data_IF_474967409027
#
_entry.id   IF_474967409027
#
_cell.length_a   1.000
_cell.length_b   1.000
_cell.length_c   1.000
_cell.angle_alpha   90.00
_cell.angle_beta   90.00
_cell.angle_gamma   90.00
#
_symmetry.space_group_name_H-M   'P 1'
#
loop_
_entity.id
_entity.type
_entity.pdbx_description
1 polymer ?
#
# COMPACT_ATOMS: atom_id res chain seq x y z
N UNK A 1 53.13 33.18 -40.25
CA UNK A 1 53.60 31.65 -39.73
C UNK A 1 52.46 31.12 -39.33
N UNK A 2 52.88 31.22 -37.54
CA UNK A 2 52.05 30.42 -36.56
C UNK A 2 50.64 30.55 -36.74
N UNK A 3 50.35 31.93 -36.96
CA UNK A 3 48.58 32.13 -36.93
C UNK A 3 47.95 31.50 -38.54
N UNK A 4 48.77 31.12 -39.52
CA UNK A 4 48.03 30.36 -40.37
C UNK A 4 48.16 28.80 -40.03
N UNK A 5 48.97 28.51 -39.33
CA UNK A 5 49.24 27.09 -38.82
C UNK A 5 47.96 27.07 -38.07
N UNK A 6 47.79 27.83 -37.40
CA UNK A 6 46.59 27.54 -35.98
C UNK A 6 45.19 27.59 -36.77
N UNK A 7 44.92 28.48 -38.08
CA UNK A 7 43.72 28.80 -38.44
C UNK A 7 43.43 27.34 -39.33
N UNK A 8 44.38 26.84 -40.19
CA UNK A 8 44.28 25.49 -41.00
C UNK A 8 44.22 24.35 -39.66
N UNK A 9 44.47 23.87 -38.31
CA UNK A 9 44.06 22.93 -37.81
C UNK A 9 42.92 23.33 -37.04
N UNK A 10 42.72 24.55 -36.88
CA UNK A 10 40.90 24.73 -36.60
C UNK A 10 40.22 24.04 -37.73
N UNK A 11 40.42 24.65 -38.90
CA UNK A 11 39.38 23.72 -40.08
C UNK A 11 39.75 21.91 -40.40
N UNK A 12 40.92 21.89 -40.06
CA UNK A 12 40.58 20.34 -40.09
C UNK A 12 39.61 19.36 -39.57
N UNK A 13 39.64 20.00 -38.11
CA UNK A 13 39.04 19.09 -37.23
C UNK A 13 37.32 19.24 -36.94
N UNK A 14 37.30 20.47 -38.37
CA UNK A 14 35.49 20.61 -38.35
C UNK A 14 34.49 19.72 -39.69
N UNK A 15 35.50 19.34 -40.73
CA UNK A 15 35.34 18.98 -42.03
C UNK A 15 35.47 17.43 -41.90
N UNK A 16 36.29 16.66 -40.86
CA UNK A 16 36.28 15.66 -40.95
C UNK A 16 35.93 14.70 -41.33
N UNK A 17 35.72 13.97 -42.13
CA UNK A 17 34.60 12.76 -43.03
C UNK A 17 34.39 11.81 -41.57
N UNK A 18 35.62 11.80 -40.64
CA UNK A 18 34.91 10.73 -39.67
C UNK A 18 33.69 11.80 -38.69
N UNK A 19 33.85 13.22 -38.17
CA UNK A 19 33.03 13.72 -37.09
C UNK A 19 31.74 13.53 -37.79
N UNK A 20 31.40 13.68 -39.17
CA UNK A 20 30.50 13.39 -39.64
C UNK A 20 29.49 12.31 -39.78
N UNK A 21 30.75 10.96 -39.62
CA UNK A 21 30.30 10.04 -39.47
C UNK A 21 29.57 9.33 -37.64
N UNK A 22 30.68 9.79 -37.05
CA UNK A 22 30.19 10.18 -35.52
C UNK A 22 29.05 10.92 -34.96
N UNK A 23 28.40 11.98 -35.96
CA UNK A 23 27.31 12.53 -35.65
C UNK A 23 26.59 11.89 -36.07
N UNK A 24 26.36 11.50 -37.04
CA UNK A 24 25.37 10.86 -37.83
C UNK A 24 24.90 9.29 -37.18
N UNK A 25 26.63 8.47 -36.50
CA UNK A 25 25.99 7.69 -35.32
C UNK A 25 25.42 7.86 -34.56
N UNK A 26 25.71 8.96 -33.89
CA UNK A 26 24.92 9.95 -32.65
C UNK A 26 23.13 9.71 -32.45
N UNK A 27 23.11 10.70 -33.87
CA UNK A 27 21.65 11.08 -33.96
C UNK A 27 20.94 9.59 -34.47
N UNK A 28 21.44 8.60 -35.09
CA UNK A 28 20.95 7.54 -35.48
C UNK A 28 20.52 6.43 -33.95
N UNK A 29 21.92 6.29 -33.29
CA UNK A 29 21.59 5.66 -32.01
C UNK A 29 20.63 6.40 -31.09
N UNK A 30 20.24 8.03 -30.84
CA UNK A 30 19.44 8.31 -29.94
C UNK A 30 18.08 8.15 -30.48
N UNK A 31 17.98 8.16 -32.19
CA UNK A 31 16.45 7.70 -32.79
C UNK A 31 16.16 6.45 -32.41
N UNK A 32 16.75 5.90 -32.32
CA UNK A 32 16.09 4.34 -32.53
C UNK A 32 16.15 3.55 -31.07
N UNK A 33 17.07 5.05 -29.89
CA UNK A 33 16.82 4.59 -28.40
C UNK A 33 15.01 5.46 -28.31
N UNK A 34 15.06 5.83 -28.85
CA UNK A 34 14.14 6.79 -28.70
C UNK A 34 12.69 6.19 -28.96
N UNK A 35 12.44 5.63 -30.27
CA UNK A 35 11.65 4.57 -31.07
C UNK A 35 11.44 3.33 -29.67
N UNK A 36 12.41 2.37 -29.32
CA UNK A 36 12.47 1.75 -28.80
C UNK A 36 11.47 1.91 -27.39
N UNK A 37 11.69 2.82 -26.60
CA UNK A 37 11.45 3.78 -25.05
C UNK A 37 9.93 3.60 -25.44
N UNK A 38 9.31 4.60 -26.63
CA UNK A 38 8.49 4.53 -27.42
C UNK A 38 7.34 3.87 -27.39
N UNK A 39 7.77 2.75 -27.78
CA UNK A 39 6.96 1.52 -28.58
C UNK A 39 6.96 0.50 -26.48
N UNK A 40 7.91 0.84 -26.41
CA UNK A 40 7.85 0.44 -24.88
C UNK A 40 6.82 0.95 -23.84
N UNK A 41 6.68 2.33 -23.93
CA UNK A 41 5.66 2.92 -23.49
C UNK A 41 4.39 2.57 -23.99
N UNK A 42 4.22 2.54 -25.08
CA UNK A 42 3.15 1.94 -25.91
C UNK A 42 2.33 0.74 -25.76
N UNK A 43 3.29 -0.29 -25.06
CA UNK A 43 3.14 -1.36 -24.37
C UNK A 43 2.78 -1.97 -23.75
N UNK A 44 3.15 -1.08 -22.50
CA UNK A 44 2.99 -0.83 -21.33
C UNK A 44 1.57 -0.33 -21.29
N UNK A 45 1.16 0.70 -21.57
CA UNK A 45 -0.32 1.28 -21.75
C UNK A 45 -1.10 0.49 -22.52
N UNK A 46 -1.02 -0.12 -23.16
CA UNK A 46 -2.07 -1.62 -23.66
C UNK A 46 -2.55 -2.38 -22.51
N UNK A 47 -1.37 -3.11 -21.99
CA UNK A 47 -1.19 -4.05 -20.51
C UNK A 47 -2.07 -3.31 -19.77
N UNK A 48 -1.81 -1.97 -18.95
CA UNK A 48 -2.93 -1.75 -18.13
C UNK A 48 -3.96 -1.34 -18.81
N UNK A 49 -4.39 -0.77 -19.96
CA UNK A 49 -5.85 -0.46 -19.98
C UNK A 49 -6.90 -2.14 -20.31
N UNK A 50 -6.22 -2.94 -20.66
CA UNK A 50 -6.41 -4.39 -20.59
C UNK A 50 -6.53 -5.02 -19.85
N UNK A 51 -6.27 -4.51 -18.48
CA UNK A 51 -6.21 -5.45 -17.32
C UNK A 51 -7.35 -4.39 -15.92
N UNK A 52 -7.57 -3.32 -16.50
CA UNK A 52 -8.45 -2.14 -16.06
C UNK A 52 -9.94 -2.61 -16.59
N UNK A 53 -9.75 -2.55 -17.66
CA UNK A 53 -10.97 -3.41 -18.38
C UNK A 53 -11.91 -4.81 -18.38
N UNK A 54 -10.38 -5.63 -17.95
CA UNK A 54 -10.40 -6.81 -17.14
C UNK A 54 -11.25 -6.94 -15.79
N UNK A 55 -10.71 -6.20 -15.10
CA UNK A 55 -11.46 -5.70 -13.65
C UNK A 55 -12.61 -5.07 -13.48
N UNK A 56 -12.91 -3.92 -14.75
CA UNK A 56 -14.23 -3.57 -14.72
C UNK A 56 -15.45 -4.77 -14.61
N UNK A 57 -15.14 -5.33 -15.74
CA UNK A 57 -15.85 -6.36 -15.88
C UNK A 57 -16.02 -7.88 -14.91
N UNK A 58 -15.14 -8.37 -14.55
CA UNK A 58 -15.25 -8.99 -13.42
C UNK A 58 -15.85 -8.15 -11.96
N UNK A 59 -15.53 -7.03 -11.47
CA UNK A 59 -16.54 -6.49 -10.88
C UNK A 59 -18.13 -6.25 -11.07
N UNK A 60 -18.43 -5.67 -12.75
CA UNK A 60 -19.53 -5.73 -12.52
C UNK A 60 -20.65 -7.50 -12.52
N UNK A 61 -19.82 -8.49 -13.14
CA UNK A 61 -19.88 -9.99 -13.01
C UNK A 61 -20.51 -9.78 -11.88
N UNK A 62 -19.32 -9.30 -10.66
CA UNK A 62 -19.37 -10.16 -9.52
C UNK A 62 -20.80 -9.13 -9.11
N UNK A 63 -20.89 -8.22 -9.08
CA UNK A 63 -22.59 -7.06 -8.55
C UNK A 63 -23.71 -7.65 -9.29
N UNK A 64 -23.62 -7.87 -10.64
CA UNK A 64 -25.06 -8.85 -11.23
C UNK A 64 -25.27 -10.12 -10.06
N UNK A 65 -24.13 -10.86 -10.17
CA UNK A 65 -24.44 -11.94 -9.18
C UNK A 65 -24.97 -12.12 -7.80
N UNK A 66 -24.40 -10.90 -7.57
CA UNK A 66 -24.65 -10.80 -6.04
C UNK A 66 -26.22 -9.94 -6.10
N UNK A 67 -26.50 -9.59 -6.67
CA UNK A 67 -28.10 -8.91 -6.99
C UNK A 67 -29.00 -10.11 -7.15
N UNK A 68 -28.50 -10.78 -8.13
CA UNK A 68 -29.42 -11.91 -8.61
C UNK A 68 -29.52 -12.75 -7.51
N UNK A 69 -28.66 -13.53 -7.03
CA UNK A 69 -28.82 -13.72 -5.25
C UNK A 69 -29.64 -13.49 -4.68
N UNK A 70 -29.66 -11.93 -4.31
CA UNK A 70 -29.85 -11.73 -3.33
C UNK A 70 -31.89 -11.41 -3.56
N UNK A 71 -32.20 -11.43 -5.19
CA UNK A 71 -33.45 -11.82 -5.47
C UNK A 71 -33.99 -12.91 -5.25
N UNK A 72 -33.35 -13.92 -5.56
CA UNK A 72 -33.48 -15.62 -5.71
C UNK A 72 -33.73 -15.71 -3.96
N UNK A 73 -33.32 -15.25 -2.72
CA UNK A 73 -33.40 -15.20 -1.73
C UNK A 73 -32.78 -17.13 -0.91
N UNK A 74 -32.05 -17.33 -2.20
CA UNK A 74 -31.25 -18.48 -1.57
C UNK A 74 -29.74 -18.52 -1.61
N UNK A 75 -29.37 -17.21 -0.81
CA UNK A 75 -28.35 -17.05 0.00
C UNK A 75 -27.49 -18.37 0.62
N UNK A 76 -26.99 -19.32 0.33
CA UNK A 76 -25.97 -20.77 0.93
C UNK A 76 -24.46 -19.30 1.80
N UNK A 77 -24.16 -19.97 3.03
CA UNK A 77 -23.08 -19.45 3.32
C UNK A 77 -21.88 -19.17 2.43
N UNK A 78 -21.94 -20.73 1.55
CA UNK A 78 -20.90 -21.12 0.60
C UNK A 78 -20.96 -19.92 -0.64
N UNK A 79 -21.92 -18.94 -0.66
CA UNK A 79 -21.98 -18.30 -1.93
C UNK A 79 -20.98 -16.90 -1.44
N UNK A 80 -21.50 -16.69 -0.06
CA UNK A 80 -20.27 -15.97 0.54
C UNK A 80 -19.19 -15.72 1.28
N UNK A 81 -18.89 -17.02 0.88
CA UNK A 81 -17.00 -17.14 0.96
C UNK A 81 -16.51 -17.14 -0.49
N UNK A 82 -17.16 -17.67 -1.29
CA UNK A 82 -16.87 -17.71 -3.13
C UNK A 82 -16.90 -16.15 -3.06
N UNK A 83 -17.67 -15.60 -2.86
CA UNK A 83 -17.74 -14.03 -3.36
C UNK A 83 -16.47 -13.31 -2.60
N UNK A 84 -16.16 -13.69 -0.75
CA UNK A 84 -14.94 -12.94 -0.36
C UNK A 84 -13.66 -13.55 -1.35
N UNK A 85 -13.53 -15.01 -1.69
CA UNK A 85 -12.33 -15.50 -2.42
C UNK A 85 -12.12 -14.48 -3.62
N UNK A 86 -13.40 -14.50 -4.16
CA UNK A 86 -13.44 -13.27 -5.60
C UNK A 86 -12.44 -12.03 -5.46
N UNK A 87 -13.86 -11.71 -4.39
CA UNK A 87 -13.30 -10.19 -4.24
C UNK A 87 -11.59 -9.96 -3.41
N UNK A 88 -11.14 -11.04 -2.58
CA UNK A 88 -9.95 -10.94 -2.31
C UNK A 88 -8.76 -11.00 -3.48
N UNK A 89 -9.31 -12.14 -4.12
CA UNK A 89 -8.38 -11.89 -5.83
C UNK A 89 -8.27 -11.00 -6.58
N UNK A 90 -10.11 -10.10 -6.34
CA UNK A 90 -9.66 -8.88 -7.61
C UNK A 90 -8.62 -7.98 -6.77
N UNK A 91 -8.41 -8.11 -5.28
CA UNK A 91 -7.77 -7.17 -4.46
C UNK A 91 -6.28 -7.05 -5.13
N UNK A 92 -5.76 -7.96 -4.81
CA UNK A 92 -4.31 -8.77 -5.13
C UNK A 92 -4.14 -8.30 -6.59
N UNK A 93 -5.19 -8.98 -7.84
CA UNK A 93 -5.07 -8.47 -9.15
C UNK A 93 -5.03 -7.06 -9.31
N UNK A 94 -5.44 -5.80 -8.39
CA UNK A 94 -5.21 -4.57 -8.45
C UNK A 94 -3.88 -3.87 -8.16
N UNK A 95 -3.75 -4.73 -6.40
CA UNK A 95 -2.44 -4.11 -5.63
C UNK A 95 -1.38 -4.80 -6.61
N UNK A 96 -1.22 -5.92 -7.05
CA UNK A 96 -0.22 -6.16 -7.80
C UNK A 96 -0.48 -6.64 -9.60
N UNK A 97 -0.02 -5.36 -10.02
CA UNK A 97 -0.79 -5.18 -11.90
C UNK A 97 0.23 -6.11 -12.66
N UNK A 98 1.18 -6.12 -12.58
CA UNK A 98 1.96 -6.95 -13.06
C UNK A 98 3.30 -7.15 -12.90
N UNK A 99 3.94 -8.37 -12.45
CA UNK A 99 5.01 -8.70 -12.04
C UNK A 99 6.38 -8.26 -13.61
N UNK A 100 6.42 -6.62 -13.85
CA UNK A 100 7.22 -6.39 -15.24
C UNK A 100 8.44 -6.70 -14.91
N UNK A 101 9.24 -7.74 -15.40
CA UNK A 101 10.22 -8.01 -15.34
C UNK A 101 10.82 -7.34 -16.19
N UNK A 102 11.63 -6.52 -15.91
CA UNK A 102 12.99 -5.87 -16.86
C UNK A 102 13.84 -7.20 -17.12
N UNK A 103 14.30 -7.66 -18.79
CA UNK A 103 15.10 -8.04 -19.51
C UNK A 103 16.17 -7.94 -20.19
N UNK A 104 17.06 -7.30 -19.50
CA UNK A 104 18.34 -6.94 -20.03
C UNK A 104 19.30 -8.14 -20.85
N UNK A 105 19.31 -7.49 -22.09
CA UNK A 105 19.90 -8.21 -22.91
C UNK A 105 21.12 -8.14 -22.79
N UNK A 106 22.21 -8.91 -22.08
CA UNK A 106 23.42 -8.55 -21.98
C UNK A 106 24.52 -8.26 -22.91
N UNK A 107 23.81 -8.71 -23.98
CA UNK A 107 24.42 -9.01 -25.66
C UNK A 107 24.39 -7.65 -26.33
N UNK A 108 23.67 -6.65 -25.61
CA UNK A 108 23.49 -5.36 -26.49
C UNK A 108 23.84 -4.15 -26.47
N UNK A 109 24.80 -3.70 -27.25
CA UNK A 109 25.45 -2.10 -26.74
C UNK A 109 23.67 -1.10 -26.27
N UNK A 110 23.05 -1.39 -26.60
CA UNK A 110 21.86 -0.76 -26.38
C UNK A 110 20.79 -1.96 -25.55
N UNK A 111 20.41 -1.83 -24.21
CA UNK A 111 19.39 -2.96 -23.77
C UNK A 111 18.22 -2.32 -24.35
N UNK A 112 18.14 -3.64 -24.51
CA UNK A 112 16.19 -3.74 -25.60
C UNK A 112 15.48 -3.93 -23.85
N UNK A 113 14.09 -2.93 -23.49
CA UNK A 113 13.34 -2.92 -22.84
C UNK A 113 12.53 -4.13 -23.41
N UNK A 114 12.09 -5.09 -23.11
CA UNK A 114 11.05 -6.04 -23.75
C UNK A 114 10.25 -6.50 -22.03
N UNK A 115 8.66 -6.28 -22.16
CA UNK A 115 8.04 -6.34 -21.00
C UNK A 115 7.13 -7.47 -21.05
N UNK A 116 7.43 -8.58 -20.42
CA UNK A 116 7.11 -9.69 -20.55
C UNK A 116 5.85 -9.77 -19.43
N UNK A 117 4.70 -10.25 -20.02
CA UNK A 117 3.46 -10.38 -18.93
C UNK A 117 3.35 -11.46 -18.55
N UNK A 118 4.25 -11.72 -17.43
CA UNK A 118 3.49 -13.57 -16.47
C UNK A 118 2.69 -13.35 -16.32
N UNK A 119 1.64 -14.49 -16.90
CA UNK A 119 0.39 -14.83 -16.92
C UNK A 119 0.56 -15.97 -15.34
N UNK A 120 0.12 -15.05 -14.47
CA UNK A 120 -0.74 -15.98 -13.35
C UNK A 120 0.75 -16.99 -12.36
N UNK A 121 1.39 -16.29 -11.37
CA UNK A 121 2.15 -16.94 -10.47
C UNK A 121 0.90 -17.81 -9.83
N UNK A 122 1.06 -19.09 -9.55
CA UNK A 122 0.27 -19.98 -9.23
C UNK A 122 1.05 -20.22 -7.53
N UNK A 123 0.72 -20.13 -7.15
CA UNK A 123 0.68 -20.58 -5.44
C UNK A 123 1.77 -20.80 -4.92
N UNK A 124 2.18 -19.85 -3.57
CA UNK A 124 2.50 -20.20 -2.37
C UNK A 124 2.15 -19.02 -1.65
N UNK A 125 1.75 -18.64 -0.44
CA UNK A 125 1.83 -17.56 0.34
C UNK A 125 2.93 -17.17 0.90
N UNK A 126 4.02 -15.87 1.04
CA UNK A 126 5.44 -15.96 1.75
C UNK A 126 4.88 -15.61 3.17
N UNK A 127 5.04 -16.14 4.41
CA UNK A 127 5.12 -15.73 5.56
C UNK A 127 5.93 -15.10 5.75
N UNK A 128 5.62 -13.79 5.75
CA UNK A 128 6.57 -12.41 6.20
C UNK A 128 6.88 -12.22 7.62
N UNK A 129 8.28 -12.81 8.10
CA UNK A 129 8.43 -12.71 9.01
C UNK A 129 8.91 -10.88 9.65
N UNK A 130 8.34 -10.49 11.00
CA UNK A 130 8.69 -9.39 11.32
C UNK A 130 9.35 -9.24 12.29
N UNK A 131 10.70 -8.54 12.31
CA UNK A 131 11.73 -8.44 12.69
C UNK A 131 11.42 -7.16 14.47
N UNK A 132 11.72 -7.44 15.42
CA UNK A 132 11.34 -6.42 16.57
C UNK A 132 12.16 -5.52 16.57
N UNK A 133 11.83 -4.26 16.76
CA UNK A 133 11.85 -3.16 17.35
C UNK A 133 11.28 -2.84 18.90
N UNK A 134 11.98 -3.04 19.94
CA UNK A 134 11.18 -3.08 21.51
C UNK A 134 11.40 -1.62 21.68
N UNK A 135 10.04 -1.42 22.18
CA UNK A 135 9.41 -0.63 22.97
C UNK A 135 8.77 -1.26 23.59
N UNK A 136 8.94 -1.04 25.04
CA UNK A 136 8.48 -1.97 26.30
C UNK A 136 7.29 -1.82 25.85
N UNK A 137 6.02 -2.75 25.65
CA UNK A 137 4.90 -2.71 25.65
C UNK A 137 4.57 -3.48 27.53
N UNK A 138 3.70 -2.74 28.05
CA UNK A 138 3.75 -3.20 29.35
C UNK A 138 2.14 -3.92 29.14
N UNK A 139 2.35 -5.16 29.59
CA UNK A 139 1.10 -6.20 29.65
C UNK A 139 0.11 -5.81 31.16
N UNK A 140 -0.53 -5.14 31.97
CA UNK A 140 -1.56 -5.24 32.73
C UNK A 140 -2.94 -5.94 32.95
N UNK A 141 -2.16 -7.35 33.83
CA UNK A 141 -3.87 -8.25 34.04
C UNK A 141 -4.58 -7.34 34.78
N UNK A 142 -5.31 -6.87 33.97
CA UNK A 142 -6.83 -6.46 35.24
C UNK A 142 -7.73 -7.43 35.04
N UNK A 143 -8.48 -7.84 36.42
CA UNK A 143 -9.19 -8.90 36.45
C UNK A 143 -9.93 -9.31 35.28
N UNK A 144 -10.39 -10.05 34.31
CA UNK A 144 -10.80 -10.42 33.06
C UNK A 144 -11.14 -9.40 31.71
N UNK A 145 -9.69 -8.50 31.67
CA UNK A 145 -9.67 -8.27 30.41
C UNK A 145 -7.58 -7.65 30.57
N UNK A 146 -7.02 -8.45 29.75
CA UNK A 146 -5.61 -8.02 28.97
C UNK A 146 -5.51 -6.70 28.36
N UNK A 147 -4.83 -5.83 28.87
CA UNK A 147 -4.49 -4.72 28.47
C UNK A 147 -3.32 -4.01 27.98
N UNK A 148 -2.88 -3.52 26.57
CA UNK A 148 -1.84 -3.19 25.99
C UNK A 148 -1.61 -1.87 25.97
N UNK A 149 -0.86 -1.57 26.54
CA UNK A 149 -0.45 -0.07 26.96
C UNK A 149 0.76 0.59 26.09
N UNK A 150 0.30 1.86 25.99
CA UNK A 150 1.71 2.80 25.52
C UNK A 150 1.16 4.31 25.78
N UNK A 151 2.47 4.42 26.33
CA UNK A 151 2.19 5.61 26.54
C UNK A 151 1.68 6.19 28.47
N UNK A 152 1.81 7.42 29.20
CA UNK A 152 1.03 7.71 30.24
C UNK A 152 0.42 7.37 30.61
N UNK A 153 -0.23 5.90 31.42
CA UNK A 153 -1.63 5.79 31.04
C UNK A 153 -1.34 5.26 33.04
N UNK A 154 -2.04 5.75 33.63
CA UNK A 154 -2.33 4.78 34.94
C UNK A 154 -3.80 3.98 35.01
N UNK A 155 -3.63 2.78 35.76
CA UNK A 155 -4.92 1.41 35.71
C UNK A 155 -5.19 1.47 37.23
N UNK A 156 -5.89 1.98 37.89
CA UNK A 156 -6.53 1.95 38.51
C UNK A 156 -7.53 0.24 38.62
N UNK A 157 -7.15 -0.33 39.96
CA UNK A 157 -7.26 -1.99 39.42
C UNK A 157 -8.84 -2.36 39.94
N UNK A 158 -9.04 -1.11 41.12
CA UNK A 158 -10.29 -1.27 42.05
C UNK A 158 -11.89 -1.53 40.81
N UNK A 159 -11.54 -0.67 39.74
CA UNK A 159 -12.70 0.00 39.14
C UNK A 159 -12.39 0.31 38.07
N UNK A 160 -11.44 -1.21 37.03
CA UNK A 160 -10.94 -1.11 35.84
C UNK A 160 -10.96 0.76 35.21
N UNK A 161 -10.65 1.65 36.24
CA UNK A 161 -10.38 2.88 35.54
C UNK A 161 -9.27 3.57 34.88
N UNK A 162 -8.98 3.65 33.71
CA UNK A 162 -8.46 4.18 33.03
C UNK A 162 -8.09 6.19 33.20
N UNK A 163 -6.94 6.06 33.34
CA UNK A 163 -6.52 7.52 33.54
C UNK A 163 -5.16 8.15 32.61
N UNK A 164 -5.17 9.06 32.00
CA UNK A 164 -4.33 9.83 31.42
C UNK A 164 -3.02 10.60 32.22
N UNK A 165 -2.02 10.13 32.76
CA UNK A 165 -1.01 11.10 34.12
C UNK A 165 -0.31 11.39 33.09
N UNK A 166 -0.30 11.73 31.92
CA UNK A 166 0.49 12.01 31.30
C UNK A 166 0.93 14.06 31.38
N UNK A 167 1.75 14.68 30.40
CA UNK A 167 1.66 16.05 30.21
C UNK A 167 0.85 16.19 29.29
N UNK A 168 0.16 17.30 28.70
CA UNK A 168 -1.13 17.77 27.91
C UNK A 168 -0.67 17.59 26.56
N UNK A 169 0.77 17.14 26.35
CA UNK A 169 1.02 16.90 24.86
C UNK A 169 1.41 15.53 24.30
N UNK A 170 1.32 14.44 25.55
CA UNK A 170 1.65 13.01 25.19
C UNK A 170 0.38 12.60 24.84
N UNK A 171 0.53 11.55 23.95
CA UNK A 171 -0.40 10.75 23.38
C UNK A 171 -0.10 9.13 24.22
N UNK A 172 -1.61 8.55 24.64
CA UNK A 172 -1.76 7.53 25.53
C UNK A 172 -2.54 6.64 24.59
N UNK A 173 -2.42 5.18 24.58
CA UNK A 173 -2.56 4.39 23.63
C UNK A 173 -2.85 2.89 24.69
N UNK A 174 -4.29 2.95 24.64
CA UNK A 174 -5.12 1.28 25.38
C UNK A 174 -5.43 0.78 24.40
N UNK A 175 -5.10 -0.64 24.25
CA UNK A 175 -5.77 -1.54 23.53
C UNK A 175 -6.14 -2.92 24.22
N UNK A 176 -7.26 -3.53 23.99
CA UNK A 176 -8.16 -4.80 24.77
C UNK A 176 -7.10 -5.65 23.65
N UNK A 177 -6.63 -7.01 24.73
CA UNK A 177 -6.12 -8.30 24.12
C UNK A 177 -7.64 -8.77 23.39
N UNK A 178 -8.59 -8.58 23.74
CA UNK A 178 -9.75 -9.66 23.31
C UNK A 178 -9.67 -9.22 21.30
N UNK A 179 -9.85 -9.94 20.96
CA UNK A 179 -9.80 -10.38 19.22
C UNK A 179 -11.45 -10.47 19.15
N UNK A 180 -11.59 -9.13 18.33
CA UNK A 180 -13.21 -9.74 17.65
C UNK A 180 -13.32 -10.12 16.12
N UNK A 181 -13.77 -11.14 16.09
CA UNK A 181 -13.60 -12.34 15.07
C UNK A 181 -14.78 -11.98 14.50
N UNK A 182 -15.78 -12.42 14.86
CA UNK A 182 -17.29 -12.11 14.09
C UNK A 182 -18.44 -11.94 14.95
N UNK A 183 -19.73 -11.77 14.47
CA UNK A 183 -20.85 -11.37 15.15
C UNK A 183 -21.06 -9.68 15.88
N UNK A 184 -22.09 -9.63 15.96
CA UNK A 184 -21.80 -8.33 16.89
C UNK A 184 -21.56 -7.91 18.26
N UNK A 185 -20.09 -7.15 18.47
CA UNK A 185 -20.19 -6.60 20.02
C UNK A 185 -20.31 -5.46 19.94
N UNK A 186 -20.57 -5.53 21.46
CA UNK A 186 -20.34 -4.33 22.30
C UNK A 186 -20.08 -4.01 23.47
N UNK A 187 -18.81 -2.61 23.28
CA UNK A 187 -18.49 -2.21 24.28
C UNK A 187 -19.22 -1.23 24.68
N UNK A 188 -18.79 -0.84 26.48
CA UNK A 188 -19.54 0.42 27.16
C UNK A 188 -18.37 0.97 27.70
N UNK A 189 -18.36 2.70 27.34
CA UNK A 189 -16.97 3.11 27.87
C UNK A 189 -17.66 4.19 28.61
N UNK A 190 -17.49 4.63 30.15
CA UNK A 190 -17.75 5.74 30.89
C UNK A 190 -17.06 6.48 30.74
N UNK A 191 -17.08 8.15 30.45
CA UNK A 191 -15.83 8.94 30.45
C UNK A 191 -16.90 9.97 31.81
N UNK A 192 -15.42 9.56 32.39
CA UNK A 192 -16.11 10.57 34.09
C UNK A 192 -15.21 11.80 33.91
N UNK A 193 -13.89 11.96 33.32
CA UNK A 193 -13.47 13.12 33.40
C UNK A 193 -13.06 13.43 32.06
N UNK A 194 -13.06 14.68 31.49
CA UNK A 194 -12.76 15.04 29.93
C UNK A 194 -12.84 16.55 29.90
N UNK A 195 -11.99 17.31 29.74
CA UNK A 195 -11.03 18.41 29.42
C UNK A 195 -10.69 18.78 28.09
N UNK A 196 -10.98 19.78 28.06
CA UNK A 196 -10.10 20.29 26.34
C UNK A 196 -8.89 20.88 26.90
N UNK A 197 -7.87 20.78 26.13
CA UNK A 197 -7.76 20.60 25.05
C UNK A 197 -7.89 18.83 24.23
N UNK A 198 -7.89 17.83 25.07
CA UNK A 198 -7.49 16.44 24.91
C UNK A 198 -9.00 16.04 23.47
N UNK A 199 -8.51 14.99 23.13
CA UNK A 199 -9.28 14.24 22.50
C UNK A 199 -9.12 12.76 22.33
N UNK A 200 -10.49 12.17 22.53
CA UNK A 200 -10.32 10.78 22.59
C UNK A 200 -10.92 9.83 21.58
N UNK A 201 -9.83 9.04 20.62
CA UNK A 201 -10.65 7.99 19.95
C UNK A 201 -10.92 7.22 20.38
N UNK A 202 -12.03 6.96 19.55
CA UNK A 202 -12.52 5.20 20.14
C UNK A 202 -12.83 3.77 18.89
N UNK A 203 -12.05 3.11 18.87
CA UNK A 203 -11.77 2.41 17.14
C UNK A 203 -11.58 0.87 17.86
N UNK A 204 -11.69 0.30 15.93
CA UNK A 204 -10.94 -0.96 16.44
C UNK A 204 -9.57 -0.86 15.23
N UNK A 205 -9.02 -1.84 15.54
CA UNK A 205 -7.56 -1.96 14.77
C UNK A 205 -7.69 -3.43 14.52
N UNK A 206 -6.64 -3.64 13.16
CA UNK A 206 -6.60 -5.04 12.79
C UNK A 206 -5.84 -5.88 14.20
N UNK A 207 -5.78 -6.83 14.71
CA UNK A 207 -5.27 -7.55 15.32
C UNK A 207 -3.76 -8.18 15.03
N UNK A 208 -3.51 -8.12 13.95
CA UNK A 208 -1.89 -8.27 13.03
C UNK A 208 -1.17 -6.66 13.32
N UNK A 209 -2.12 -5.64 13.79
CA UNK A 209 -1.12 -4.42 13.53
C UNK A 209 -0.26 -4.44 15.23
N UNK A 210 0.75 -4.04 15.12
CA UNK A 210 1.47 -3.42 16.64
C UNK A 210 1.09 -2.03 17.22
N UNK A 211 0.89 -2.15 18.67
CA UNK A 211 0.09 -0.98 19.37
C UNK A 211 1.80 -0.01 18.93
N UNK A 212 1.43 1.25 18.01
CA UNK A 212 2.11 1.62 18.50
C UNK A 212 2.28 3.30 18.34
N UNK A 213 2.56 4.21 18.29
CA UNK A 213 2.24 6.33 17.92
C UNK A 213 1.60 6.26 16.83
N UNK A 214 0.37 6.81 16.92
CA UNK A 214 -0.79 7.36 15.88
C UNK A 214 -1.38 6.23 14.98
N UNK A 215 -1.21 5.29 16.29
CA UNK A 215 -2.13 3.98 15.33
C UNK A 215 -3.52 4.05 14.93
N UNK A 216 -4.11 5.36 15.32
CA UNK A 216 -5.66 5.39 14.70
C UNK A 216 -5.40 6.03 13.51
N UNK A 217 -4.35 6.83 12.91
CA UNK A 217 -3.74 6.66 11.48
C UNK A 217 -3.75 5.75 10.73
N UNK A 218 -3.86 4.77 11.05
CA UNK A 218 -3.17 3.50 10.37
C UNK A 218 -4.54 3.02 9.21
N UNK A 219 -4.26 2.69 8.32
CA UNK A 219 -5.10 2.34 7.46
C UNK A 219 -6.16 1.03 7.60
N UNK A 220 -5.71 0.68 8.63
CA UNK A 220 -6.44 -0.94 9.14
C UNK A 220 -7.11 -0.50 10.74
N UNK A 221 -7.28 1.03 11.15
CA UNK A 221 -8.04 1.59 12.17
C UNK A 221 -9.36 2.09 11.74
N UNK A 222 -10.19 1.99 12.76
CA UNK A 222 -11.59 2.41 12.65
C UNK A 222 -12.65 2.81 13.23
N UNK A 223 -12.67 4.09 13.78
CA UNK A 223 -13.60 4.36 14.99
C UNK A 223 -13.88 5.67 15.02
N UNK A 224 -13.55 6.85 15.80
CA UNK A 224 -14.40 8.53 16.19
C UNK A 224 -13.21 8.77 17.22
N UNK A 225 -13.66 9.96 16.84
CA UNK A 225 -13.11 11.03 17.71
C UNK A 225 -14.18 11.68 18.50
N UNK A 226 -14.10 12.00 20.00
CA UNK A 226 -15.06 12.91 20.96
C UNK A 226 -16.65 12.17 20.88
N UNK A 227 -17.21 12.56 21.25
CA UNK A 227 -18.87 12.16 21.34
C UNK A 227 -19.60 12.43 20.49
N UNK A 228 -19.54 12.80 19.05
CA UNK A 228 -20.33 13.14 18.47
C UNK A 228 -19.73 12.80 16.73
N UNK A 229 -18.51 12.48 16.83
CA UNK A 229 -18.51 12.69 14.72
C UNK A 229 -17.72 11.25 14.60
N UNK A 230 -18.14 11.00 13.90
CA UNK A 230 -17.82 9.35 13.25
C UNK A 230 -16.61 9.88 11.96
N UNK A 231 -16.10 9.00 12.27
CA UNK A 231 -14.83 9.22 11.43
C UNK A 231 -14.70 7.93 10.80
N UNK A 232 -14.92 7.89 9.63
CA UNK A 232 -14.20 7.71 8.00
C UNK A 232 -13.31 7.42 7.45
N UNK A 233 -12.46 6.53 8.03
CA UNK A 233 -11.34 6.60 7.26
C UNK A 233 -9.99 7.80 6.78
N UNK A 234 -8.95 7.39 6.73
CA UNK A 234 -8.11 8.56 6.16
C UNK A 234 -7.54 8.12 5.16
N UNK A 235 -7.55 9.02 3.60
CA UNK A 235 -7.40 8.70 2.00
C UNK A 235 -5.84 8.31 2.31
#
# INVERSE_FOLDING_TARGET
DYDLIQYQIQQISTDHSLFKQIDQWEQNSFAKIQDAAETARKDLQELIDQSKEKVKKTSHDLAINLLASRQADDYLEKDFILWKEQFSKLELEIQTPFAIKMLENKSAFIPLIKIESSESINNELPIVQQSPVLKKELEIKVPGVALNILGPVGVEKENSRIKHIGVTDECAYVRDSLLYHNGQHTLRVRVENFKIPFSIFFGCTSSTSVLAPDIHRSQCSIGWFGCKNVYEHGT
#
